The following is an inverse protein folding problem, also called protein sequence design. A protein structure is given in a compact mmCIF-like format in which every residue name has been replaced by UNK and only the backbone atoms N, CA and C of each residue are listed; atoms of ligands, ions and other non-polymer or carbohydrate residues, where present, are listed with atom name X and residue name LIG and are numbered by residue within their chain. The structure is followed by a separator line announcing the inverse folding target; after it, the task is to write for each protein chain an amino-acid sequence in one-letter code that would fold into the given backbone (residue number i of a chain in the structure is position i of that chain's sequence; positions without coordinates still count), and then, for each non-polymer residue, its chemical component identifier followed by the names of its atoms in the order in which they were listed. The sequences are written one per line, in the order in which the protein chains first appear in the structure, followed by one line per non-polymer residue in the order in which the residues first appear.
data_IF_642570482113
#
_entry.id   IF_642570482113
#
_cell.length_a   1.000
_cell.length_b   1.000
_cell.length_c   1.000
_cell.angle_alpha   90.00
_cell.angle_beta   90.00
_cell.angle_gamma   90.00
#
_symmetry.space_group_name_H-M   'P 1'
#
loop_
_entity.id
_entity.type
_entity.pdbx_description
1 polymer ?
#
# COMPACT_ATOMS: atom_id res chain seq x y z
N UNK A 1 19.63 -11.95 -12.38
CA UNK A 1 18.99 -11.55 -13.61
C UNK A 1 19.62 -10.10 -13.43
N UNK A 2 20.11 -10.28 -14.92
CA UNK A 2 20.83 -8.88 -15.36
C UNK A 2 19.61 -8.19 -16.05
N UNK A 3 19.33 -7.30 -15.52
CA UNK A 3 18.03 -6.39 -15.64
C UNK A 3 18.03 -5.54 -16.84
N UNK A 4 17.53 -5.25 -17.81
CA UNK A 4 17.70 -4.09 -19.11
C UNK A 4 18.03 -2.96 -18.74
N UNK A 5 18.87 -2.15 -19.55
CA UNK A 5 18.97 -1.09 -19.37
C UNK A 5 18.27 0.11 -18.99
N UNK A 6 16.98 -0.57 -19.87
CA UNK A 6 16.02 0.72 -20.28
C UNK A 6 15.12 0.84 -19.02
N UNK A 7 14.55 -0.54 -17.92
CA UNK A 7 14.63 -0.49 -16.66
C UNK A 7 14.94 0.35 -15.14
N UNK A 8 14.01 0.81 -15.12
CA UNK A 8 14.53 1.91 -13.77
C UNK A 8 13.53 1.67 -12.79
N UNK A 9 14.74 1.05 -11.85
CA UNK A 9 14.09 1.04 -10.53
C UNK A 9 13.85 2.19 -9.59
N UNK A 10 12.68 3.16 -9.48
CA UNK A 10 13.07 3.95 -8.15
C UNK A 10 11.79 3.18 -6.95
N UNK A 11 12.25 3.66 -5.81
CA UNK A 11 11.78 3.11 -4.77
C UNK A 11 10.34 3.66 -4.26
N UNK A 12 9.27 2.82 -4.27
CA UNK A 12 7.78 3.20 -3.67
C UNK A 12 8.28 4.46 -3.04
N UNK A 13 8.87 5.28 -1.61
CA UNK A 13 8.94 6.57 -1.08
C UNK A 13 9.78 7.33 -2.00
N UNK A 14 10.00 7.22 -3.20
CA UNK A 14 10.81 8.20 -3.63
C UNK A 14 9.80 8.38 -4.75
N UNK A 15 9.27 8.00 -5.04
CA UNK A 15 8.02 7.74 -6.51
C UNK A 15 6.92 8.88 -5.82
N UNK A 16 6.53 8.19 -4.63
CA UNK A 16 5.40 9.33 -3.78
C UNK A 16 5.61 10.27 -3.45
N UNK A 17 7.31 10.63 -3.19
CA UNK A 17 7.58 11.90 -2.40
C UNK A 17 7.50 12.95 -3.00
N UNK A 18 7.76 12.28 -4.04
CA UNK A 18 7.62 13.49 -6.06
C UNK A 18 6.07 13.66 -6.59
N UNK A 19 5.32 13.47 -5.87
CA UNK A 19 3.12 13.60 -6.25
C UNK A 19 3.32 14.90 -6.09
N UNK A 20 3.53 15.57 -5.48
CA UNK A 20 3.24 16.81 -5.25
C UNK A 20 3.98 17.85 -6.94
N UNK A 21 4.84 17.35 -7.45
CA UNK A 21 5.74 18.09 -8.41
C UNK A 21 4.88 17.60 -10.00
N UNK A 22 4.34 16.49 -10.02
CA UNK A 22 4.03 15.65 -11.07
C UNK A 22 2.18 15.49 -11.14
N UNK A 23 1.40 15.99 -12.37
CA UNK A 23 0.03 15.43 -12.52
C UNK A 23 -0.22 13.67 -12.55
N UNK A 24 -0.45 13.01 -11.80
CA UNK A 24 -1.24 11.40 -11.23
C UNK A 24 -2.11 11.62 -12.13
N UNK A 25 -2.44 9.98 -12.46
CA UNK A 25 -2.91 9.99 -13.51
C UNK A 25 -4.36 10.13 -12.52
N UNK A 26 -4.65 9.95 -11.69
CA UNK A 26 -5.41 9.92 -10.62
C UNK A 26 -6.24 11.49 -10.34
N UNK A 27 -5.20 12.33 -10.07
CA UNK A 27 -5.59 14.20 -9.97
C UNK A 27 -6.24 14.55 -11.27
N UNK A 28 -5.33 13.93 -12.86
CA UNK A 28 -6.29 13.70 -14.08
C UNK A 28 -7.55 13.47 -14.26
N UNK A 29 -8.04 12.11 -13.73
CA UNK A 29 -9.42 11.63 -13.56
C UNK A 29 -10.06 12.60 -12.79
N UNK A 30 -9.78 13.26 -11.48
CA UNK A 30 -10.68 13.74 -10.77
C UNK A 30 -11.05 15.34 -11.66
N UNK A 31 -9.64 16.24 -12.36
CA UNK A 31 -9.92 17.14 -13.19
C UNK A 31 -11.27 16.91 -14.00
N UNK A 32 -10.68 15.81 -14.92
CA UNK A 32 -11.59 15.70 -16.07
C UNK A 32 -13.31 15.10 -15.61
N UNK A 33 -13.41 14.59 -14.48
CA UNK A 33 -14.98 14.51 -13.93
C UNK A 33 -15.40 15.85 -13.37
N UNK A 34 -14.20 16.54 -12.56
CA UNK A 34 -15.05 17.50 -11.95
C UNK A 34 -13.65 18.40 -11.77
N UNK A 35 -13.34 19.84 -12.23
CA UNK A 35 -12.08 20.78 -12.29
C UNK A 35 -12.23 21.45 -10.72
N UNK A 36 -13.06 21.66 -10.20
CA UNK A 36 -13.62 22.39 -8.64
C UNK A 36 -13.04 21.09 -7.63
N UNK A 37 -13.44 19.57 -7.87
CA UNK A 37 -12.90 18.43 -7.13
C UNK A 37 -11.80 18.61 -7.39
N UNK A 38 -10.65 18.39 -8.38
CA UNK A 38 -8.83 18.59 -8.40
C UNK A 38 -8.64 19.37 -8.14
N UNK A 39 -8.98 20.80 -7.76
CA UNK A 39 -8.60 22.30 -7.36
C UNK A 39 -8.37 21.95 -6.01
N UNK A 40 -9.39 21.54 -5.44
CA UNK A 40 -9.82 21.64 -3.67
C UNK A 40 -8.88 20.62 -3.06
N UNK A 41 -8.98 19.27 -3.79
CA UNK A 41 -8.05 18.19 -3.54
C UNK A 41 -6.38 18.83 -3.48
N UNK A 42 -6.33 19.42 -4.69
CA UNK A 42 -4.41 19.86 -4.83
C UNK A 42 -4.22 21.08 -3.42
N UNK A 43 -5.58 21.76 -2.84
CA UNK A 43 -5.72 23.07 -2.09
C UNK A 43 -5.33 22.33 -0.90
N UNK A 44 -5.38 20.60 -0.45
CA UNK A 44 -5.72 20.18 0.62
C UNK A 44 -7.04 20.39 1.96
N UNK A 45 -8.16 20.87 1.01
CA UNK A 45 -9.40 21.21 1.43
C UNK A 45 -10.05 19.81 1.34
N UNK A 46 -9.81 18.78 0.52
CA UNK A 46 -10.30 17.82 0.89
C UNK A 46 -9.65 16.20 1.04
N UNK A 47 -9.40 16.29 2.34
CA UNK A 47 -8.35 15.34 2.48
C UNK A 47 -8.25 13.86 2.00
N UNK A 48 -7.66 13.23 1.07
CA UNK A 48 -7.64 11.59 0.69
C UNK A 48 -7.61 10.90 1.78
N UNK A 49 -8.65 10.27 2.35
CA UNK A 49 -8.95 9.09 2.70
C UNK A 49 -8.59 7.25 2.66
N UNK A 50 -7.78 7.17 3.65
CA UNK A 50 -7.40 5.48 3.41
C UNK A 50 -7.78 4.51 3.58
N UNK A 51 -9.02 4.35 2.33
CA UNK A 51 -9.88 2.73 2.57
C UNK A 51 -9.66 2.24 2.50
N UNK A 52 -10.40 1.23 2.82
CA UNK A 52 -9.83 -0.47 3.15
C UNK A 52 -9.35 -1.29 1.76
N UNK A 53 -10.07 -0.62 0.61
CA UNK A 53 -9.63 -0.83 -0.57
C UNK A 53 -8.45 -0.25 -1.08
N UNK A 54 -7.72 0.66 -0.71
CA UNK A 54 -6.64 0.54 -0.67
C UNK A 54 -5.78 -0.24 -0.38
N UNK A 55 -5.87 -0.18 1.14
CA UNK A 55 -5.02 -1.23 1.75
C UNK A 55 -4.69 -2.55 1.35
N UNK A 56 -5.91 -3.25 0.46
CA UNK A 56 -6.04 -4.57 -0.58
C UNK A 56 -5.23 -4.58 -1.35
N UNK A 57 -5.56 -3.08 -2.06
CA UNK A 57 -4.38 -2.93 -3.33
C UNK A 57 -3.27 -2.80 -3.32
N UNK A 58 -2.44 -2.21 -2.33
CA UNK A 58 -1.35 -1.75 -2.00
C UNK A 58 -0.72 -3.31 -1.50
N UNK A 59 -1.34 -4.39 -0.72
CA UNK A 59 -0.80 -5.43 -0.44
C UNK A 59 -0.96 -6.64 -1.73
N UNK A 60 -1.58 -6.19 -2.79
CA UNK A 60 -1.71 -7.26 -3.91
C UNK A 60 -0.40 -6.82 -4.87
N UNK A 61 -0.22 -5.70 -4.75
CA UNK A 61 0.85 -5.11 -5.29
C UNK A 61 2.27 -5.09 -4.97
N UNK A 62 2.59 -5.09 -3.61
CA UNK A 62 3.35 -5.66 -2.97
C UNK A 62 3.40 -7.09 -3.38
N UNK A 63 2.59 -8.24 -3.09
CA UNK A 63 3.04 -9.41 -3.17
C UNK A 63 3.21 -10.09 -4.79
N UNK A 64 2.68 -9.00 -5.34
CA UNK A 64 2.72 -9.30 -7.05
C UNK A 64 4.04 -9.00 -7.43
N UNK A 65 4.25 -7.58 -6.95
CA UNK A 65 5.56 -7.29 -7.74
C UNK A 65 6.85 -7.13 -6.99
N UNK A 66 6.79 -7.27 -5.65
CA UNK A 66 7.85 -7.64 -4.73
C UNK A 66 8.16 -9.28 -4.19
N UNK A 67 7.45 -9.87 -4.15
CA UNK A 67 6.40 -11.29 -3.90
C UNK A 67 6.30 -11.53 -2.32
N UNK A 68 6.26 -12.77 -2.11
CA UNK A 68 5.72 -13.49 -0.82
C UNK A 68 6.63 -13.00 0.31
N UNK A 69 7.89 -12.36 0.36
CA UNK A 69 8.57 -12.55 1.73
C UNK A 69 8.68 -11.06 1.81
N UNK A 70 8.52 -10.14 1.13
CA UNK A 70 8.36 -8.65 1.61
C UNK A 70 6.44 -8.33 2.12
N UNK A 71 5.23 -9.22 1.40
CA UNK A 71 4.32 -9.50 1.82
C UNK A 71 4.58 -9.61 2.60
N UNK A 72 4.65 -10.99 3.40
CA UNK A 72 4.69 -11.38 4.50
C UNK A 72 5.90 -11.12 5.95
N UNK A 73 6.59 -9.79 5.40
CA UNK A 73 7.22 -8.60 6.13
C UNK A 73 5.99 -7.31 6.16
N UNK A 74 5.55 -6.98 5.56
CA UNK A 74 4.81 -5.45 5.26
C UNK A 74 3.39 -5.77 6.03
N UNK A 75 2.75 -7.01 5.55
CA UNK A 75 1.24 -7.50 5.90
C UNK A 75 0.75 -8.69 7.31
N UNK A 76 0.31 -8.63 7.89
CA UNK A 76 -0.45 -9.53 9.33
C UNK A 76 -1.17 -10.05 8.41
N UNK A 77 -0.76 -11.12 7.59
CA UNK A 77 -1.88 -11.98 7.53
C UNK A 77 -2.09 -13.53 8.33
N UNK A 78 -2.94 -13.67 8.49
CA UNK A 78 -3.18 -15.45 9.39
C UNK A 78 -3.10 -15.26 10.66
N UNK A 79 -2.35 -14.20 11.27
CA UNK A 79 -2.71 -14.28 12.83
C UNK A 79 -1.00 -14.60 13.24
N UNK A 80 -0.14 -14.59 14.87
CA UNK A 80 0.73 -15.56 15.17
C UNK A 80 0.46 -16.85 15.36
N UNK A 81 1.56 -17.50 14.58
CA UNK A 81 1.48 -18.87 14.96
C UNK A 81 2.14 -19.60 16.13
N UNK A 82 1.45 -20.95 16.63
CA UNK A 82 2.09 -20.95 17.87
C UNK A 82 2.92 -22.36 17.91
N UNK A 83 4.34 -21.61 18.37
CA UNK A 83 5.76 -22.53 17.77
C UNK A 83 5.44 -23.99 18.50
N UNK A 84 4.24 -24.30 19.62
CA UNK A 84 4.63 -25.92 20.37
C UNK A 84 3.43 -26.43 19.46
N UNK A 85 2.77 -25.62 18.38
CA UNK A 85 1.72 -26.90 17.69
C UNK A 85 1.62 -26.96 16.08
N UNK A 86 2.36 -25.81 16.00
CA UNK A 86 1.73 -25.08 14.42
C UNK A 86 1.08 -24.59 13.84
N UNK A 87 -0.19 -24.16 15.03
CA UNK A 87 -1.56 -23.61 14.42
C UNK A 87 -1.72 -21.95 14.81
N UNK A 88 -2.24 -21.71 14.06
CA UNK A 88 -2.35 -19.96 14.79
C UNK A 88 -3.14 -19.95 16.47
N UNK A 89 -2.58 -18.68 16.93
CA UNK A 89 -3.10 -18.95 18.12
C UNK A 89 -4.70 -17.97 17.88
N UNK A 90 -5.61 -17.91 18.32
CA UNK A 90 -6.93 -17.92 18.61
C UNK A 90 -7.06 -16.12 18.79
N UNK A 91 -7.75 -15.82 18.00
CA UNK A 91 -8.12 -13.82 17.99
C UNK A 91 -8.41 -13.80 19.06
N UNK A 92 -8.94 -13.93 20.32
CA UNK A 92 -9.16 -14.02 21.73
C UNK A 92 -7.96 -14.11 22.84
N UNK A 93 -6.51 -14.14 22.04
CA UNK A 93 -5.56 -14.69 23.06
C UNK A 93 -4.83 -13.56 23.26
N UNK A 94 -4.04 -12.90 24.17
CA UNK A 94 -2.84 -12.07 24.35
C UNK A 94 -1.83 -12.24 23.02
N UNK A 95 -1.32 -13.53 22.62
CA UNK A 95 -0.90 -13.51 21.76
C UNK A 95 -0.45 -12.94 20.53
N UNK A 96 -2.37 -12.78 20.12
CA UNK A 96 -2.84 -12.62 19.02
C UNK A 96 -2.87 -10.48 19.06
N UNK A 97 -3.14 -10.41 20.40
CA UNK A 97 -3.73 -9.39 20.29
C UNK A 97 -2.26 -8.40 20.34
N UNK A 98 -1.29 -8.95 20.75
CA UNK A 98 -0.11 -8.21 20.26
C UNK A 98 0.58 -8.23 19.38
N UNK A 99 0.39 -8.89 18.62
CA UNK A 99 1.01 -9.09 16.98
C UNK A 99 0.48 -7.93 15.95
N UNK A 100 -0.74 -7.32 16.35
CA UNK A 100 -1.31 -6.14 15.73
C UNK A 100 -1.12 -4.79 15.77
#
# INVERSE_FOLDING_TARGET
MNRPAFLIAERAEVYHARAGDFLSSHLLADFRRCPELFHRKQLGLIPDEDSPAYALGRAAHTLILEGPEAFAAEYAVGGPVNPRTGLPFGRATKAFQEWA
#
